data_IF_380672399120
#
_entry.id   IF_380672399120
#
_cell.length_a   1.000
_cell.length_b   1.000
_cell.length_c   1.000
_cell.angle_alpha   90.00
_cell.angle_beta   90.00
_cell.angle_gamma   90.00
#
_symmetry.space_group_name_H-M   'P 1'
#
loop_
_entity.id
_entity.type
_entity.pdbx_description
1 polymer ?
#
# COMPACT_ATOMS: atom_id res chain seq x y z
N UNK A 1 -0.68 -4.35 -17.45
CA UNK A 1 0.30 -5.30 -16.63
C UNK A 1 -0.05 -4.71 -14.99
N UNK A 2 -0.42 -4.94 -14.30
CA UNK A 2 -0.58 -4.87 -12.71
C UNK A 2 1.09 -4.79 -11.91
N UNK A 3 0.98 -3.99 -11.25
CA UNK A 3 2.55 -3.88 -10.04
C UNK A 3 2.35 -4.36 -8.58
N UNK A 4 3.17 -5.24 -8.20
CA UNK A 4 2.61 -4.97 -6.64
C UNK A 4 3.92 -4.01 -5.44
N UNK A 5 2.98 -4.01 -4.96
CA UNK A 5 3.96 -2.88 -3.56
C UNK A 5 4.79 -3.99 -2.60
N UNK A 6 5.96 -3.58 -3.07
CA UNK A 6 6.88 -4.38 -2.44
C UNK A 6 7.27 -3.87 -1.37
N UNK A 7 7.26 -2.11 -1.28
CA UNK A 7 8.07 -1.73 0.65
C UNK A 7 6.90 -0.42 0.73
N UNK A 8 6.88 -0.29 1.76
CA UNK A 8 5.91 1.09 2.57
C UNK A 8 7.16 2.03 2.91
N UNK A 9 6.41 3.13 2.92
CA UNK A 9 7.08 4.29 3.71
C UNK A 9 6.45 4.70 4.72
N UNK A 10 6.54 5.14 6.52
CA UNK A 10 5.87 5.19 6.82
C UNK A 10 6.26 6.51 7.86
N UNK A 11 5.46 7.67 8.10
CA UNK A 11 5.93 8.77 8.95
C UNK A 11 6.17 8.60 10.22
N UNK A 12 6.68 9.21 11.15
CA UNK A 12 7.19 8.85 12.79
C UNK A 12 6.30 8.49 13.47
N UNK A 13 4.53 8.82 13.15
CA UNK A 13 3.79 8.13 13.67
C UNK A 13 3.19 6.35 13.21
N UNK A 14 4.00 6.02 12.41
CA UNK A 14 4.05 4.36 11.68
C UNK A 14 2.78 4.27 10.71
N UNK A 15 1.88 5.79 10.11
CA UNK A 15 1.18 6.26 9.55
C UNK A 15 2.13 5.69 7.90
N UNK A 16 1.16 4.82 7.01
CA UNK A 16 1.94 4.43 5.73
C UNK A 16 1.48 6.14 4.79
N UNK A 17 2.75 6.57 4.09
CA UNK A 17 2.24 7.59 3.45
C UNK A 17 2.78 7.51 2.09
N UNK A 18 3.64 6.08 1.81
CA UNK A 18 4.07 5.84 0.02
C UNK A 18 4.11 4.37 -0.11
N UNK A 19 3.85 4.02 -0.88
CA UNK A 19 3.84 2.88 -1.96
C UNK A 19 4.88 2.54 -2.77
N UNK A 20 5.85 1.98 -2.66
CA UNK A 20 6.97 1.26 -3.72
C UNK A 20 6.93 0.41 -4.09
N UNK A 21 6.50 0.65 -5.39
CA UNK A 21 5.96 -0.89 -6.53
C UNK A 21 6.91 -1.41 -6.53
N UNK A 22 6.93 -2.79 -7.34
CA UNK A 22 8.18 -4.03 -7.91
C UNK A 22 8.97 -3.51 -8.99
N UNK A 23 8.41 -1.85 -9.49
CA UNK A 23 9.27 -1.92 -10.78
C UNK A 23 10.26 -0.86 -10.13
N UNK A 24 10.09 -0.30 -8.77
CA UNK A 24 11.17 0.95 -8.34
C UNK A 24 10.65 2.04 -7.94
N UNK A 25 8.86 2.08 -8.90
CA UNK A 25 8.47 3.59 -8.29
C UNK A 25 7.72 3.76 -7.31
N UNK A 26 8.07 5.04 -6.80
CA UNK A 26 7.05 5.56 -5.65
C UNK A 26 5.94 6.34 -5.81
N UNK A 27 5.26 5.77 -5.34
CA UNK A 27 3.07 6.45 -5.28
C UNK A 27 3.31 6.81 -4.09
N UNK A 28 2.32 8.21 -3.89
CA UNK A 28 1.76 8.79 -2.82
C UNK A 28 0.90 7.64 -2.14
N UNK A 29 -0.15 7.79 -1.18
CA UNK A 29 -1.27 7.26 -0.64
C UNK A 29 -2.00 7.54 -2.04
N UNK A 30 -2.48 8.69 -2.18
CA UNK A 30 -3.77 9.07 -2.69
C UNK A 30 -3.61 7.96 -3.95
N UNK A 31 -2.72 8.47 -4.83
CA UNK A 31 -1.72 8.30 -5.91
C UNK A 31 -1.99 6.54 -6.09
N UNK A 32 -1.78 5.80 -5.41
CA UNK A 32 -1.41 4.18 -5.16
C UNK A 32 -3.45 3.87 -4.89
N UNK A 33 -4.11 4.38 -4.04
CA UNK A 33 -5.51 4.21 -4.22
C UNK A 33 -6.28 4.60 -5.41
N UNK A 34 -5.60 5.18 -6.40
CA UNK A 34 -6.65 5.54 -7.58
C UNK A 34 -5.59 4.50 -8.53
N UNK A 35 -4.51 4.07 -8.20
CA UNK A 35 -4.23 2.87 -9.21
C UNK A 35 -4.33 1.48 -8.56
N UNK A 36 -5.06 1.69 -7.86
CA UNK A 36 -5.69 -0.19 -7.33
C UNK A 36 -6.92 0.13 -7.24
N UNK A 37 -7.74 1.54 -7.46
CA UNK A 37 -9.56 1.54 -8.32
C UNK A 37 -9.26 0.98 -9.78
N UNK A 38 -8.04 1.22 -10.20
CA UNK A 38 -7.72 1.30 -11.94
C UNK A 38 -7.25 -0.24 -12.57
N UNK A 39 -6.70 -1.26 -11.45
CA UNK A 39 -6.48 -2.31 -11.52
C UNK A 39 -5.09 -2.52 -11.76
N UNK A 40 -4.29 -1.29 -11.25
CA UNK A 40 -2.80 -1.45 -11.88
C UNK A 40 -1.89 -1.75 -10.68
N UNK A 41 -2.49 -1.71 -9.32
CA UNK A 41 -1.86 -2.54 -8.13
C UNK A 41 -2.46 -3.91 -8.10
N UNK A 42 -1.27 -5.17 -7.72
CA UNK A 42 -2.21 -6.34 -7.12
C UNK A 42 -2.08 -6.98 -6.03
N UNK A 43 -2.89 -7.48 -5.34
CA UNK A 43 -2.70 -7.85 -3.86
C UNK A 43 -2.80 -7.13 -3.14
N UNK A 44 -3.76 -6.09 -3.61
CA UNK A 44 -4.28 -4.69 -2.75
C UNK A 44 -5.92 -5.18 -2.39
N UNK A 45 -6.30 -4.42 -1.29
CA UNK A 45 -7.48 -4.02 -1.32
C UNK A 45 -7.74 -2.40 -0.80
N UNK A 46 -8.75 -1.78 -1.14
CA UNK A 46 -9.28 -0.20 -0.72
C UNK A 46 -9.95 -0.23 0.47
N UNK A 47 -9.58 0.05 1.05
CA UNK A 47 -9.66 0.48 2.59
C UNK A 47 -9.90 1.72 3.43
N UNK A 48 -11.04 1.70 4.12
CA UNK A 48 -11.22 3.18 5.04
C UNK A 48 -10.63 2.86 5.83
N UNK A 49 -10.16 4.54 6.52
CA UNK A 49 -9.39 4.71 7.80
C UNK A 49 -10.96 4.90 8.75
N UNK A 50 -11.05 4.99 10.26
CA UNK A 50 -11.66 5.87 10.83
C UNK A 50 -12.13 7.50 10.53
N UNK A 51 -11.39 8.02 9.99
CA UNK A 51 -12.08 9.00 9.81
C UNK A 51 -12.31 9.42 8.36
N UNK A 52 -12.70 8.67 7.62
CA UNK A 52 -12.69 8.29 6.18
C UNK A 52 -11.77 8.13 5.07
N UNK A 53 -10.60 8.05 5.32
CA UNK A 53 -9.68 8.16 4.59
C UNK A 53 -9.28 7.14 3.80
N UNK A 54 -9.31 6.70 2.32
CA UNK A 54 -8.62 5.76 1.84
C UNK A 54 -7.50 5.44 1.84
N UNK A 55 -7.23 4.22 1.70
CA UNK A 55 -5.40 3.66 1.88
C UNK A 55 -5.72 2.15 1.74
N UNK A 56 -4.53 1.51 0.87
CA UNK A 56 -4.25 0.47 0.66
C UNK A 56 -4.10 -0.73 1.87
N UNK A 57 -4.63 -1.65 1.87
CA UNK A 57 -4.48 -3.03 2.90
C UNK A 57 -4.06 -4.42 1.78
N UNK A 58 -3.17 -4.73 2.20
CA UNK A 58 -3.03 -6.42 1.42
C UNK A 58 -4.66 -6.71 1.47
N UNK A 59 -4.73 -7.35 0.56
CA UNK A 59 -6.02 -9.05 0.22
C UNK A 59 -5.50 -9.64 0.88
N UNK A 60 -6.50 -10.29 1.98
CA UNK A 60 -6.08 -10.84 2.96
C UNK A 60 -5.79 -12.69 2.05
N UNK A 61 -4.71 -13.15 2.25
CA UNK A 61 -4.49 -14.40 1.34
C UNK A 61 -4.70 -15.85 2.34
N UNK A 62 -4.08 -15.15 3.92
CA UNK A 62 -3.93 -16.34 4.75
C UNK A 62 -2.44 -16.07 5.10
N UNK A 63 -1.90 -15.36 4.47
CA UNK A 63 -0.44 -15.42 4.73
C UNK A 63 -0.19 -13.88 5.80
N UNK A 64 0.44 -14.08 6.97
CA UNK A 64 0.45 -12.58 7.53
C UNK A 64 1.80 -11.55 7.14
N UNK A 65 3.13 -12.59 6.82
CA UNK A 65 4.15 -12.09 6.17
C UNK A 65 4.37 -10.90 5.07
N UNK A 66 3.36 -10.87 4.26
CA UNK A 66 3.26 -9.96 3.55
C UNK A 66 2.23 -8.69 3.61
N UNK A 67 1.66 -8.77 4.46
CA UNK A 67 1.34 -7.21 4.78
C UNK A 67 1.63 -5.85 4.55
N UNK A 68 0.69 -5.04 3.63
CA UNK A 68 1.36 -3.97 3.75
C UNK A 68 1.88 -3.15 5.18
N UNK A 69 1.24 -3.34 6.36
CA UNK A 69 1.72 -2.76 7.73
C UNK A 69 3.13 -3.56 7.99
N UNK A 70 3.63 -4.79 7.52
CA UNK A 70 4.64 -4.97 8.19
C UNK A 70 6.00 -5.19 7.21
N UNK A 71 6.11 -4.20 5.97
CA UNK A 71 6.51 -3.68 4.73
C UNK A 71 7.26 -2.78 4.94
N UNK A 72 7.27 -2.33 6.14
CA UNK A 72 7.92 -0.76 6.24
C UNK A 72 9.89 -0.55 6.13
N UNK A 73 10.12 0.07 5.83
CA UNK A 73 11.49 0.95 6.46
C UNK A 73 11.58 2.37 6.96
N UNK A 74 12.13 2.63 7.88
CA UNK A 74 12.09 3.40 9.32
C UNK A 74 13.08 4.54 8.69
N UNK A 75 12.14 5.98 7.73
CA UNK A 75 13.47 6.74 6.94
C UNK A 75 14.46 7.68 8.00
#
# INVERSE_FOLDING_TARGET
>A
MSNKIVETIKDSSGEIMQYVLENGTTVDKAQGVEMAKNGQIDGVIIAHSKKGEEYLRTKPDGTQGNNLSSMSKED
#
